data_IF_231895602206
#
_entry.id   IF_231895602206
#
_cell.length_a   1.000
_cell.length_b   1.000
_cell.length_c   1.000
_cell.angle_alpha   90.00
_cell.angle_beta   90.00
_cell.angle_gamma   90.00
#
_symmetry.space_group_name_H-M   'P 1'
#
loop_
_entity.id
_entity.type
_entity.pdbx_description
1 polymer ?
#
# COMPACT_ATOMS: atom_id res chain seq x y z
N UNK A 1 13.55 -11.27 11.15
CA UNK A 1 12.97 -10.44 9.83
C UNK A 1 13.45 -10.62 8.81
N UNK A 2 12.85 -10.83 7.77
CA UNK A 2 13.26 -10.61 6.29
C UNK A 2 13.54 -9.27 5.93
N UNK A 3 13.90 -8.63 4.78
CA UNK A 3 14.55 -7.57 4.30
C UNK A 3 12.67 -6.18 4.25
N UNK A 4 11.70 -7.30 3.72
CA UNK A 4 10.57 -6.50 3.62
C UNK A 4 10.03 -6.18 5.05
N UNK A 5 10.16 -6.91 5.28
CA UNK A 5 9.42 -6.61 7.33
C UNK A 5 10.30 -5.70 7.72
N UNK A 6 11.48 -5.83 7.36
CA UNK A 6 12.63 -4.40 8.00
C UNK A 6 12.02 -2.90 7.49
N UNK A 7 12.48 -3.32 6.21
CA UNK A 7 12.09 -1.63 5.40
C UNK A 7 10.51 -1.19 5.81
N UNK A 8 9.74 -2.00 5.76
CA UNK A 8 7.99 -1.95 6.56
C UNK A 8 7.85 -1.42 7.82
N UNK A 9 8.85 -1.83 8.54
CA UNK A 9 8.91 -1.10 10.24
C UNK A 9 9.75 -0.11 10.48
N UNK A 10 10.77 0.09 9.51
CA UNK A 10 11.04 1.86 9.06
C UNK A 10 10.68 2.34 8.79
N UNK A 11 9.83 2.33 7.34
CA UNK A 11 9.28 3.48 6.72
C UNK A 11 7.52 3.53 7.63
N UNK A 12 7.12 2.66 8.63
CA UNK A 12 5.93 2.82 9.22
C UNK A 12 6.76 3.96 10.55
N UNK A 13 7.63 3.80 10.83
CA UNK A 13 8.56 4.81 11.95
C UNK A 13 8.87 5.94 11.47
N UNK A 14 9.70 5.82 10.29
CA UNK A 14 9.90 7.30 9.54
C UNK A 14 9.22 7.24 8.04
N UNK A 15 7.87 7.48 8.02
CA UNK A 15 6.54 7.54 6.67
C UNK A 15 7.62 8.91 6.02
N UNK A 16 8.33 9.91 5.96
CA UNK A 16 9.04 10.79 5.38
C UNK A 16 10.29 10.38 4.73
N UNK A 17 10.66 9.09 5.23
CA UNK A 17 12.24 8.88 4.42
C UNK A 17 12.33 8.68 3.11
N UNK A 18 12.79 9.19 2.06
CA UNK A 18 13.38 8.62 0.69
C UNK A 18 14.07 7.62 0.56
N UNK A 19 13.88 6.39 -0.11
CA UNK A 19 14.99 5.07 -0.28
C UNK A 19 15.75 5.69 -1.56
N UNK A 20 16.36 5.46 -2.26
CA UNK A 20 17.66 5.07 -1.42
C UNK A 20 18.19 6.36 -0.16
N UNK A 21 18.34 7.38 -0.47
CA UNK A 21 18.85 8.44 -0.26
C UNK A 21 19.22 8.80 1.13
N UNK A 22 17.78 8.58 1.83
CA UNK A 22 17.98 8.83 3.88
C UNK A 22 18.16 7.63 4.11
N UNK A 23 17.81 5.76 3.60
CA UNK A 23 17.80 4.63 3.86
C UNK A 23 18.63 4.12 3.05
N UNK A 24 19.31 3.01 3.41
CA UNK A 24 19.90 1.74 2.27
C UNK A 24 20.07 0.49 3.21
N UNK A 25 19.54 -0.59 2.62
CA UNK A 25 19.86 -2.15 3.32
C UNK A 25 20.56 -2.70 2.68
N UNK A 26 21.28 -3.58 2.25
CA UNK A 26 22.13 -4.99 1.61
C UNK A 26 21.90 -5.83 2.27
N UNK A 27 21.60 -6.97 1.59
CA UNK A 27 21.37 -8.47 2.01
C UNK A 27 23.03 -8.77 1.53
N UNK A 28 23.93 -8.84 2.47
CA UNK A 28 24.77 -10.03 2.16
C UNK A 28 24.70 -11.38 2.10
N UNK A 29 23.47 -12.38 2.39
CA UNK A 29 23.46 -13.65 2.08
C UNK A 29 23.31 -14.17 3.87
N UNK A 30 23.58 -13.13 4.82
CA UNK A 30 23.49 -13.24 6.13
C UNK A 30 21.84 -12.46 6.61
N UNK A 31 21.84 -11.88 5.59
CA UNK A 31 20.15 -11.30 6.11
C UNK A 31 19.96 -9.49 6.02
N UNK A 32 19.13 -8.60 5.96
CA UNK A 32 18.99 -7.31 5.59
C UNK A 32 19.84 -6.78 6.83
N UNK A 33 20.91 -6.01 6.09
CA UNK A 33 21.75 -5.51 7.36
C UNK A 33 21.51 -3.89 6.58
N UNK A 34 21.30 -3.21 7.43
CA UNK A 34 21.32 -1.31 7.54
C UNK A 34 22.84 -0.70 7.19
N UNK A 35 22.51 -0.38 5.47
CA UNK A 35 24.01 0.13 4.71
C UNK A 35 24.42 1.77 5.35
N UNK A 36 23.16 2.52 5.17
CA UNK A 36 22.80 3.63 5.16
C UNK A 36 21.83 4.21 5.97
N UNK A 37 22.54 5.16 6.98
CA UNK A 37 21.56 5.75 7.23
C UNK A 37 21.97 7.51 7.48
N UNK A 38 21.18 8.28 6.80
CA UNK A 38 20.98 9.57 7.09
C UNK A 38 19.98 10.67 7.16
N UNK A 39 19.08 10.09 8.07
CA UNK A 39 18.30 10.84 8.98
C UNK A 39 18.58 11.16 9.76
N UNK A 40 18.09 12.34 10.71
CA UNK A 40 18.92 12.92 12.37
C UNK A 40 18.70 12.44 13.23
N UNK A 41 19.41 11.85 14.08
CA UNK A 41 19.25 10.83 14.64
C UNK A 41 20.22 9.47 14.92
N UNK A 42 20.02 8.14 15.76
CA UNK A 42 19.95 6.91 15.58
C UNK A 42 19.88 6.05 14.84
N UNK A 43 20.10 4.79 14.06
CA UNK A 43 19.54 4.23 13.69
C UNK A 43 18.63 3.77 14.28
N UNK A 44 17.14 3.16 14.01
CA UNK A 44 16.14 1.98 15.07
C UNK A 44 16.80 1.21 15.31
N UNK A 45 16.77 0.67 16.45
CA UNK A 45 17.31 -0.62 17.12
C UNK A 45 16.28 -1.56 16.74
N UNK A 46 16.51 -3.11 16.53
CA UNK A 46 15.86 -4.51 15.98
C UNK A 46 14.47 -4.33 17.01
N UNK A 47 14.73 -4.03 18.63
CA UNK A 47 13.38 -4.01 19.47
C UNK A 47 12.16 -3.13 18.84
N UNK A 48 12.30 -1.83 18.40
CA UNK A 48 11.75 -1.05 17.69
C UNK A 48 11.05 -1.40 16.69
N UNK A 49 11.80 -1.71 15.71
CA UNK A 49 11.38 -2.49 14.39
C UNK A 49 10.55 -3.55 14.54
N UNK A 50 10.82 -4.58 15.53
CA UNK A 50 9.49 -5.37 15.80
C UNK A 50 8.58 -4.90 16.63
N UNK A 51 8.68 -3.90 17.23
CA UNK A 51 7.39 -3.49 18.08
C UNK A 51 6.32 -2.61 16.99
N UNK A 52 7.42 -1.96 15.94
CA UNK A 52 6.68 -1.36 14.83
C UNK A 52 5.73 -2.07 13.75
N UNK A 53 6.47 -3.51 13.94
CA UNK A 53 6.30 -4.87 12.33
C UNK A 53 4.29 -4.58 12.19
N UNK A 54 3.65 -5.04 13.52
CA UNK A 54 2.24 -4.63 13.77
C UNK A 54 1.37 -3.82 13.12
N UNK A 55 2.03 -2.64 13.41
CA UNK A 55 1.66 -1.44 12.96
C UNK A 55 1.16 -1.22 11.49
N UNK A 56 2.51 -1.58 10.96
CA UNK A 56 3.67 -1.43 9.95
C UNK A 56 2.51 -2.64 8.93
N UNK A 57 2.57 -3.77 9.27
CA UNK A 57 1.85 -4.48 8.69
C UNK A 57 -0.14 -3.98 8.59
N UNK A 58 -0.52 -3.69 9.74
CA UNK A 58 -1.86 -3.29 9.15
C UNK A 58 -2.07 -2.50 8.43
N UNK A 59 -1.36 -1.28 8.35
CA UNK A 59 -1.55 -0.39 7.40
C UNK A 59 -0.82 -0.34 6.20
N UNK A 60 0.26 -1.57 6.24
CA UNK A 60 0.26 -2.06 5.11
C UNK A 60 -0.84 -2.63 3.93
N UNK A 61 -1.36 -3.16 4.41
CA UNK A 61 -2.74 -3.95 4.24
C UNK A 61 -3.68 -3.39 3.65
N UNK A 62 -4.06 -2.40 4.50
CA UNK A 62 -4.92 -1.24 4.23
C UNK A 62 -4.73 -0.70 2.91
N UNK A 63 -3.40 -0.47 2.63
CA UNK A 63 -2.80 0.17 1.50
C UNK A 63 -3.13 -0.83 0.28
N UNK A 64 -2.97 -2.07 0.56
CA UNK A 64 -3.12 -3.18 0.19
C UNK A 64 -4.56 -2.91 -1.36
N UNK A 65 -5.66 -3.25 0.07
CA UNK A 65 -6.94 -3.08 -0.33
C UNK A 65 -7.18 -2.28 -1.08
N UNK A 66 -6.79 -0.52 -0.69
CA UNK A 66 -7.17 0.63 -1.64
C UNK A 66 -6.29 0.40 -3.05
N UNK A 67 -4.97 -0.40 -3.17
CA UNK A 67 -4.72 -0.91 -4.66
C UNK A 67 -5.44 -1.42 -5.33
N UNK A 68 -6.09 -2.90 -4.46
CA UNK A 68 -6.73 -4.13 -5.28
C UNK A 68 -8.20 -3.44 -5.82
N UNK A 69 -8.81 -2.66 -5.07
CA UNK A 69 -9.94 -1.62 -5.42
C UNK A 69 -9.70 -0.70 -6.78
N UNK A 70 -8.72 -0.14 -6.73
CA UNK A 70 -8.11 0.69 -7.85
C UNK A 70 -7.53 -0.19 -9.19
N UNK A 71 -7.60 -1.20 -9.03
CA UNK A 71 -7.41 -2.29 -10.29
C UNK A 71 -8.66 -3.03 -10.45
N UNK A 72 -9.40 -3.20 -9.45
CA UNK A 72 -10.74 -3.47 -9.70
C UNK A 72 -11.48 -2.37 -10.67
N UNK A 73 -11.57 -1.20 -10.12
CA UNK A 73 -12.38 -0.18 -10.56
C UNK A 73 -11.85 0.07 -12.38
N UNK A 74 -10.52 0.03 -12.11
CA UNK A 74 -9.95 0.31 -13.79
C UNK A 74 -10.23 -0.89 -14.68
N UNK A 75 -10.98 -1.80 -14.36
CA UNK A 75 -11.18 -3.22 -15.23
C UNK A 75 -12.41 -2.45 -15.27
N UNK A 76 -13.38 -1.99 -14.44
CA UNK A 76 -15.15 -1.72 -14.50
C UNK A 76 -14.85 -0.72 -15.63
N UNK A 77 -14.18 0.18 -15.39
CA UNK A 77 -14.26 1.07 -16.41
C UNK A 77 -14.22 0.44 -18.08
N UNK A 78 -13.17 -0.28 -17.91
CA UNK A 78 -12.72 -0.92 -19.45
C UNK A 78 -13.54 -1.67 -20.36
N UNK A 79 -14.38 -2.48 -19.30
CA UNK A 79 -15.88 -3.12 -19.06
C UNK A 79 -16.90 -2.15 -19.97
N UNK A 80 -17.01 -1.11 -19.05
CA UNK A 80 -18.19 -0.19 -19.52
C UNK A 80 -18.22 0.50 -20.68
N UNK A 81 -17.11 0.96 -20.92
CA UNK A 81 -16.53 1.60 -22.32
C UNK A 81 -16.66 0.36 -23.29
N UNK A 82 -16.40 -0.54 -23.47
CA UNK A 82 -16.92 -2.12 -24.35
C UNK A 82 -17.91 -1.92 -24.10
N UNK A 83 -18.96 -1.80 -23.03
CA UNK A 83 -20.44 -2.66 -23.02
C UNK A 83 -21.05 -0.94 -24.06
N UNK A 84 -20.82 0.07 -23.71
CA UNK A 84 -21.13 1.56 -24.53
C UNK A 84 -20.89 1.01 -25.89
N UNK A 85 -19.51 0.74 -26.28
CA UNK A 85 -18.95 0.42 -27.59
C UNK A 85 -20.04 -0.44 -28.41
N UNK A 86 -20.53 -1.80 -27.91
CA UNK A 86 -20.81 -2.75 -28.48
C UNK A 86 -22.60 -2.82 -28.65
N UNK A 87 -23.48 -1.48 -28.13
CA UNK A 87 -24.59 -1.02 -27.77
C UNK A 87 -25.17 -1.83 -26.46
N UNK A 88 -24.53 -2.04 -25.76
CA UNK A 88 -25.06 -3.40 -24.69
C UNK A 88 -25.33 -2.41 -23.18
N UNK A 89 -26.38 -1.65 -23.82
CA UNK A 89 -26.84 -0.73 -22.30
C UNK A 89 -27.58 -1.31 -21.17
N UNK A 90 -27.79 -2.71 -21.29
CA UNK A 90 -27.79 -3.21 -20.03
C UNK A 90 -26.65 -3.37 -19.08
N UNK A 91 -25.31 -3.86 -19.92
CA UNK A 91 -24.49 -4.34 -18.76
C UNK A 91 -23.86 -3.22 -18.82
N UNK A 92 -23.86 -2.16 -19.87
CA UNK A 92 -23.33 -0.56 -19.56
C UNK A 92 -23.83 -0.07 -17.80
N UNK A 93 -25.15 -0.19 -17.75
CA UNK A 93 -25.61 -0.09 -16.58
C UNK A 93 -25.88 -0.72 -15.11
N UNK A 94 -25.28 -2.19 -15.54
CA UNK A 94 -25.12 -2.74 -13.86
C UNK A 94 -23.49 -2.20 -14.00
N UNK A 95 -22.81 -2.44 -14.65
CA UNK A 95 -21.50 -1.76 -14.22
C UNK A 95 -20.95 -0.63 -14.10
N UNK A 96 -21.87 0.24 -14.30
CA UNK A 96 -21.80 1.60 -13.19
C UNK A 96 -22.32 1.54 -12.22
N UNK A 97 -23.44 0.92 -11.89
CA UNK A 97 -23.23 0.46 -10.75
C UNK A 97 -22.47 -0.21 -9.56
N UNK A 98 -21.90 -1.21 -9.94
CA UNK A 98 -20.13 -1.55 -10.20
C UNK A 98 -19.42 -0.13 -9.80
N UNK A 99 -19.58 0.88 -10.59
CA UNK A 99 -18.27 1.93 -10.06
C UNK A 99 -18.57 2.41 -9.20
N UNK A 100 -19.77 2.66 -9.08
CA UNK A 100 -20.32 3.55 -7.99
C UNK A 100 -19.89 3.29 -6.89
N UNK A 101 -19.93 1.83 -6.43
CA UNK A 101 -20.05 0.91 -5.01
C UNK A 101 -18.51 0.99 -5.02
N UNK A 102 -17.96 0.57 -5.58
CA UNK A 102 -16.08 0.61 -5.70
C UNK A 102 -15.67 1.88 -5.59
N UNK A 103 -15.75 3.32 -5.95
CA UNK A 103 -15.93 4.39 -5.96
C UNK A 103 -16.38 4.93 -4.05
N UNK A 104 -17.28 3.84 -3.75
CA UNK A 104 -17.82 4.20 -2.22
C UNK A 104 -17.17 3.59 -1.06
N UNK A 105 -16.71 2.11 -1.80
CA UNK A 105 -15.54 1.90 -0.88
C UNK A 105 -14.36 1.79 -0.64
N UNK A 106 -13.70 2.80 -1.79
CA UNK A 106 -12.67 3.66 -1.63
C UNK A 106 -12.64 4.73 -0.66
N UNK A 107 -13.51 5.37 -0.58
CA UNK A 107 -13.44 6.33 -0.14
C UNK A 107 -13.97 6.02 1.90
N UNK A 108 -14.47 5.01 1.81
CA UNK A 108 -14.47 3.95 2.88
C UNK A 108 -13.33 4.16 3.56
N UNK A 109 -12.21 3.23 2.59
CA UNK A 109 -11.05 2.57 2.90
C UNK A 109 -10.16 4.03 3.40
N UNK A 110 -10.75 5.35 2.58
CA UNK A 110 -9.43 6.31 2.58
C UNK A 110 -10.19 7.04 4.13
N UNK A 111 -11.61 7.16 4.49
CA UNK A 111 -11.82 7.46 5.65
C UNK A 111 -11.67 6.86 7.18
N UNK A 112 -11.48 5.70 7.34
CA UNK A 112 -11.37 4.43 7.90
C UNK A 112 -9.98 4.87 8.97
N UNK A 113 -10.32 5.11 9.89
CA UNK A 113 -9.29 5.10 11.34
C UNK A 113 -7.81 4.66 10.72
N UNK A 114 -6.67 4.76 10.57
CA UNK A 114 -5.67 4.71 10.74
C UNK A 114 -4.98 3.84 11.76
N UNK A 115 -5.12 2.33 11.34
CA UNK A 115 -4.36 1.65 12.55
C UNK A 115 -2.98 2.24 13.07
N UNK A 116 -2.91 2.62 13.57
CA UNK A 116 -1.79 3.53 14.36
C UNK A 116 -1.21 2.71 15.64
#
# INVERSE_FOLDING_TARGET
MNHRERLTALLHLYPAAHLPEDVAFSDDGTGPVLTHWGLPGEPPTEAQLLAALPGAQALAAARQDLRDTQDMLDERYRLYNRAGATGNLVAQTEIRVEIDDLLTYMKELRDAPNPA
#
